data_IF_592283233289
#
_entry.id   IF_592283233289
#
_cell.length_a   1.000
_cell.length_b   1.000
_cell.length_c   1.000
_cell.angle_alpha   90.00
_cell.angle_beta   90.00
_cell.angle_gamma   90.00
#
_symmetry.space_group_name_H-M   'P 1'
#
loop_
_entity.id
_entity.type
_entity.pdbx_description
1 polymer ?
#
# COMPACT_ATOMS: atom_id res chain seq x y z
N UNK A 1 -23.67 37.18 10.92
CA UNK A 1 -22.67 38.77 10.80
C UNK A 1 -23.91 39.34 11.64
N UNK A 2 -22.97 40.24 12.62
CA UNK A 2 -23.64 40.88 13.65
C UNK A 2 -22.94 42.81 13.65
N UNK A 3 -23.84 43.50 13.39
CA UNK A 3 -22.82 44.58 13.12
C UNK A 3 -22.09 45.20 14.41
N UNK A 4 -20.72 45.20 14.85
CA UNK A 4 -20.09 45.61 16.05
C UNK A 4 -21.14 46.42 16.66
N UNK A 5 -21.67 47.48 15.79
CA UNK A 5 -22.39 48.78 16.72
C UNK A 5 -23.21 48.54 17.78
N UNK A 6 -23.68 46.78 17.75
CA UNK A 6 -24.45 46.60 18.81
C UNK A 6 -24.19 46.22 19.72
N UNK A 7 -22.41 46.29 19.91
CA UNK A 7 -21.93 45.67 21.50
C UNK A 7 -22.02 46.63 22.42
N UNK A 8 -22.43 48.27 21.56
CA UNK A 8 -22.66 48.97 22.90
C UNK A 8 -23.83 49.21 23.86
N UNK A 9 -24.68 48.03 23.39
CA UNK A 9 -26.50 48.52 23.41
C UNK A 9 -26.21 47.90 24.97
N UNK A 10 -27.16 48.07 26.03
CA UNK A 10 -27.53 47.46 27.38
C UNK A 10 -27.85 46.31 27.61
N UNK A 11 -27.33 45.20 28.28
CA UNK A 11 -28.00 44.04 28.31
C UNK A 11 -27.17 43.26 27.09
N UNK A 12 -26.49 43.68 26.08
CA UNK A 12 -26.20 42.72 24.97
C UNK A 12 -24.55 42.33 24.86
N UNK A 13 -24.78 41.36 24.57
CA UNK A 13 -23.01 41.01 24.85
C UNK A 13 -22.57 40.30 23.37
N UNK A 14 -21.65 40.81 22.54
CA UNK A 14 -21.54 39.93 21.51
C UNK A 14 -19.98 39.44 21.72
N UNK A 15 -20.20 38.31 21.65
CA UNK A 15 -19.33 37.25 21.02
C UNK A 15 -19.20 36.80 20.21
N UNK A 16 -17.78 36.85 19.53
CA UNK A 16 -17.35 37.01 18.26
C UNK A 16 -16.04 35.57 18.23
N UNK A 17 -15.42 35.11 17.13
CA UNK A 17 -14.77 34.18 16.92
C UNK A 17 -13.30 34.65 17.46
N UNK A 18 -12.72 35.90 17.39
CA UNK A 18 -11.64 36.60 17.97
C UNK A 18 -11.19 36.44 19.49
N UNK A 19 -12.80 36.51 20.01
CA UNK A 19 -13.05 37.30 21.55
C UNK A 19 -12.71 35.15 22.33
N UNK A 20 -13.46 34.42 21.43
CA UNK A 20 -13.50 33.35 22.00
C UNK A 20 -12.14 32.56 21.60
N UNK A 21 -10.90 33.12 20.97
CA UNK A 21 -9.98 32.84 20.23
C UNK A 21 -8.70 33.02 21.31
N UNK A 22 -9.06 34.33 22.11
CA UNK A 22 -8.28 34.57 23.28
C UNK A 22 -8.67 34.29 24.49
N UNK A 23 -9.56 33.64 25.00
CA UNK A 23 -9.96 33.03 26.00
C UNK A 23 -9.28 32.06 26.47
N UNK A 24 -8.87 32.00 27.51
CA UNK A 24 -7.83 30.72 28.32
C UNK A 24 -8.17 29.36 28.45
N UNK A 25 -9.50 28.89 27.63
CA UNK A 25 -10.40 27.84 27.44
C UNK A 25 -9.97 27.43 26.26
N UNK A 26 -9.50 28.34 25.21
CA UNK A 26 -9.26 28.00 24.10
C UNK A 26 -7.72 27.75 23.92
N UNK A 27 -6.84 27.84 24.81
CA UNK A 27 -5.81 27.24 25.20
C UNK A 27 -5.43 25.74 25.61
N UNK A 28 -6.51 25.35 26.37
CA UNK A 28 -6.68 23.70 26.78
C UNK A 28 -7.06 23.27 24.73
N UNK A 29 -8.02 23.55 24.44
CA UNK A 29 -8.09 23.34 23.23
C UNK A 29 -7.11 23.42 22.35
N UNK A 30 -5.90 24.27 22.63
CA UNK A 30 -4.95 23.77 21.25
C UNK A 30 -4.19 22.83 22.04
N UNK A 31 -4.08 21.93 23.06
CA UNK A 31 -3.18 20.93 23.67
C UNK A 31 -4.27 19.57 22.82
N UNK A 32 -5.80 19.57 22.99
CA UNK A 32 -6.33 19.02 22.48
C UNK A 32 -6.57 19.25 20.90
N UNK A 33 -5.62 20.36 20.34
CA UNK A 33 -5.43 20.37 19.01
C UNK A 33 -4.25 19.57 18.60
N UNK A 34 -3.41 19.87 18.92
CA UNK A 34 -1.91 19.28 19.12
C UNK A 34 -2.41 17.83 18.96
N UNK A 35 -2.89 17.19 20.34
CA UNK A 35 -3.01 15.85 19.93
C UNK A 35 -3.64 15.11 19.28
N UNK A 36 -4.53 15.92 18.75
CA UNK A 36 -5.67 15.08 17.47
C UNK A 36 -4.48 15.60 16.33
N UNK A 37 -3.38 16.73 16.01
CA UNK A 37 -2.33 16.48 15.00
C UNK A 37 -1.70 15.44 15.10
N UNK A 38 -1.71 15.03 16.17
CA UNK A 38 -0.36 13.72 16.29
C UNK A 38 -0.96 12.65 16.36
N UNK A 39 -2.15 12.21 16.31
CA UNK A 39 -2.99 11.22 16.06
C UNK A 39 -3.05 10.48 14.45
N UNK A 40 -3.40 12.30 13.64
CA UNK A 40 -3.48 12.23 12.85
C UNK A 40 -2.29 12.09 11.61
N UNK A 41 -1.25 12.59 12.46
CA UNK A 41 0.21 12.19 11.55
C UNK A 41 0.56 11.09 11.76
N UNK A 42 0.24 10.51 13.02
CA UNK A 42 0.24 8.69 12.78
C UNK A 42 -0.64 7.98 12.19
N UNK A 43 -1.39 8.03 11.39
CA UNK A 43 -2.23 7.35 10.54
C UNK A 43 -2.18 7.91 9.31
N UNK A 44 -1.90 8.92 9.19
CA UNK A 44 -1.89 9.68 7.32
C UNK A 44 0.23 8.49 7.60
N UNK A 45 0.71 8.57 8.26
CA UNK A 45 2.17 7.62 8.18
C UNK A 45 1.88 6.30 7.93
N UNK A 46 0.94 5.62 8.70
CA UNK A 46 0.27 4.10 8.63
C UNK A 46 -0.26 3.97 7.09
N UNK A 47 -0.63 4.86 6.82
CA UNK A 47 -1.87 4.97 5.81
C UNK A 47 -0.43 4.92 4.37
N UNK A 48 0.24 5.76 4.50
CA UNK A 48 1.22 5.50 3.37
C UNK A 48 1.74 4.39 3.28
N UNK A 49 1.88 4.27 4.55
CA UNK A 49 2.73 2.75 4.46
C UNK A 49 2.11 1.21 3.93
N UNK A 50 0.90 1.45 3.94
CA UNK A 50 -0.25 0.52 3.63
C UNK A 50 -0.04 0.30 2.52
N UNK A 51 0.19 1.63 1.82
CA UNK A 51 -0.12 2.13 0.40
C UNK A 51 0.53 1.70 -0.80
N UNK A 52 2.18 1.88 0.06
CA UNK A 52 3.44 1.26 -0.66
C UNK A 52 3.54 -0.37 -0.30
N UNK A 53 2.86 -0.37 0.50
CA UNK A 53 2.78 -2.31 0.10
C UNK A 53 2.23 -3.17 -0.54
N UNK A 54 1.08 -2.13 -0.96
CA UNK A 54 0.10 -2.71 -1.77
C UNK A 54 0.61 -2.71 -3.47
N UNK A 55 1.40 -1.56 -3.66
CA UNK A 55 2.00 -1.33 -5.16
C UNK A 55 3.20 -2.23 -5.50
N UNK A 56 3.94 -3.01 -4.01
CA UNK A 56 4.45 -4.35 -4.24
C UNK A 56 3.91 -5.61 -4.57
N UNK A 57 2.86 -5.98 -3.68
CA UNK A 57 2.22 -7.08 -4.12
C UNK A 57 2.01 -7.87 -5.38
N UNK A 58 1.94 -6.45 -6.43
CA UNK A 58 1.42 -7.35 -7.73
C UNK A 58 2.82 -8.33 -8.64
N UNK A 59 3.96 -7.21 -7.85
CA UNK A 59 5.33 -7.78 -8.25
C UNK A 59 5.88 -8.77 -7.89
N UNK A 60 5.62 -9.10 -6.89
CA UNK A 60 5.79 -10.46 -6.01
C UNK A 60 4.92 -11.18 -6.54
N UNK A 61 3.71 -10.95 -6.87
CA UNK A 61 2.43 -12.57 -7.59
C UNK A 61 3.51 -12.72 -9.11
N UNK A 62 3.50 -11.49 -10.02
CA UNK A 62 4.27 -12.13 -10.95
C UNK A 62 5.79 -12.76 -11.33
N UNK A 63 6.24 -12.66 -10.08
CA UNK A 63 7.95 -13.10 -9.69
C UNK A 63 7.35 -14.38 -9.57
N UNK A 64 6.83 -15.14 -8.88
CA UNK A 64 6.03 -16.53 -8.44
C UNK A 64 5.54 -17.30 -9.67
N UNK A 65 4.41 -15.77 -10.74
CA UNK A 65 4.01 -17.03 -11.50
C UNK A 65 4.88 -17.15 -12.29
N UNK A 66 6.14 -16.39 -12.88
CA UNK A 66 7.23 -16.47 -13.81
C UNK A 66 7.99 -17.75 -13.48
N UNK A 67 8.46 -18.17 -11.96
CA UNK A 67 8.76 -19.25 -11.65
C UNK A 67 7.65 -20.36 -11.63
N UNK A 68 7.12 -20.13 -10.98
CA UNK A 68 5.80 -21.31 -11.89
C UNK A 68 5.96 -21.74 -13.31
N UNK A 69 6.09 -21.44 -13.91
CA UNK A 69 6.38 -21.27 -15.24
C UNK A 69 7.19 -21.87 -15.57
N UNK A 70 8.67 -21.45 -15.52
CA UNK A 70 9.82 -22.08 -15.34
C UNK A 70 9.82 -23.46 -14.74
N UNK A 71 9.35 -23.77 -13.99
CA UNK A 71 9.19 -25.24 -12.96
C UNK A 71 8.55 -25.91 -14.18
N UNK A 72 7.28 -25.47 -14.61
CA UNK A 72 6.04 -26.23 -15.57
C UNK A 72 7.03 -26.49 -16.99
N UNK A 73 7.84 -25.57 -17.20
CA UNK A 73 8.64 -25.80 -18.77
C UNK A 73 9.69 -26.84 -18.17
N UNK A 74 10.73 -26.97 -17.65
CA UNK A 74 11.24 -28.09 -16.90
C UNK A 74 11.03 -29.11 -16.24
N UNK A 75 9.72 -29.48 -16.14
CA UNK A 75 9.15 -30.95 -15.70
C UNK A 75 8.02 -31.65 -17.34
N UNK A 76 8.20 -30.77 -17.96
CA UNK A 76 8.05 -31.38 -19.09
C UNK A 76 9.03 -31.25 -19.84
N UNK A 77 10.07 -30.87 -19.69
CA UNK A 77 11.42 -31.40 -20.63
C UNK A 77 12.13 -32.56 -19.89
N UNK A 78 11.61 -32.82 -18.66
CA UNK A 78 11.59 -34.21 -17.88
C UNK A 78 11.21 -35.09 -18.61
N UNK A 79 9.92 -34.75 -18.64
CA UNK A 79 8.74 -35.88 -19.02
C UNK A 79 9.45 -36.02 -20.55
N UNK A 80 9.73 -35.47 -21.59
CA UNK A 80 9.72 -35.78 -22.80
C UNK A 80 11.25 -36.78 -22.79
N UNK A 81 12.65 -36.24 -21.92
CA UNK A 81 13.99 -37.16 -21.55
C UNK A 81 13.83 -38.05 -21.11
N UNK A 82 12.79 -38.50 -20.02
CA UNK A 82 12.39 -39.66 -19.60
C UNK A 82 11.31 -40.25 -19.65
N UNK A 83 10.68 -40.32 -20.74
CA UNK A 83 9.35 -41.18 -20.86
C UNK A 83 8.87 -42.51 -19.97
N UNK A 84 10.33 -43.04 -20.39
CA UNK A 84 9.71 -44.49 -19.24
C UNK A 84 10.27 -44.14 -17.45
N UNK A 85 10.07 -42.93 -17.27
CA UNK A 85 10.03 -42.59 -15.77
C UNK A 85 8.74 -43.08 -15.42
N UNK A 86 9.04 -43.87 -13.82
CA UNK A 86 7.68 -43.81 -13.03
C UNK A 86 6.83 -42.92 -12.55
N UNK A 87 5.74 -42.98 -12.80
CA UNK A 87 4.91 -41.92 -12.09
C UNK A 87 5.11 -41.35 -11.19
N UNK A 88 5.46 -42.49 -9.82
CA UNK A 88 5.71 -41.56 -8.47
C UNK A 88 6.70 -41.16 -8.42
N UNK A 89 8.05 -41.55 -8.96
CA UNK A 89 8.81 -40.78 -9.15
C UNK A 89 9.15 -39.62 -9.91
N UNK A 90 8.22 -39.37 -10.63
CA UNK A 90 8.32 -38.04 -11.50
C UNK A 90 7.44 -37.06 -10.66
N UNK A 91 6.69 -37.50 -9.59
CA UNK A 91 5.49 -36.95 -9.04
C UNK A 91 6.88 -36.27 -7.94
N UNK A 92 7.20 -37.24 -7.38
CA UNK A 92 8.25 -36.92 -5.99
C UNK A 92 9.86 -35.69 -6.68
N UNK A 93 10.15 -35.76 -8.09
CA UNK A 93 11.02 -34.42 -8.41
C UNK A 93 9.94 -33.66 -8.46
N UNK A 94 8.72 -33.35 -9.18
CA UNK A 94 8.22 -32.18 -9.48
C UNK A 94 7.49 -31.42 -7.95
N UNK A 95 7.40 -32.23 -6.67
CA UNK A 95 7.49 -31.88 -5.38
C UNK A 95 8.52 -31.40 -4.82
N UNK A 96 9.69 -31.90 -5.35
CA UNK A 96 11.30 -31.45 -4.79
C UNK A 96 11.04 -29.98 -5.58
N UNK A 97 11.43 -30.33 -6.76
CA UNK A 97 11.71 -28.79 -7.42
C UNK A 97 10.40 -27.84 -7.03
N UNK A 98 9.27 -28.13 -6.85
CA UNK A 98 8.50 -27.16 -6.34
C UNK A 98 8.92 -26.39 -5.07
N UNK A 99 9.06 -27.39 -4.09
CA UNK A 99 9.71 -27.25 -3.01
C UNK A 99 10.96 -26.33 -3.03
N UNK A 100 11.90 -26.49 -3.55
CA UNK A 100 13.33 -25.39 -3.93
C UNK A 100 13.46 -24.19 -4.54
N UNK A 101 12.43 -24.20 -5.34
CA UNK A 101 11.78 -23.16 -5.68
C UNK A 101 11.27 -22.30 -4.75
N UNK A 102 10.24 -22.55 -4.30
CA UNK A 102 9.34 -21.83 -3.37
C UNK A 102 10.24 -21.28 -1.75
N UNK A 103 11.63 -22.32 -1.58
CA UNK A 103 12.84 -21.91 -0.60
C UNK A 103 13.31 -21.03 -1.15
N UNK A 104 13.74 -20.94 -2.51
CA UNK A 104 14.31 -19.93 -2.85
C UNK A 104 13.87 -18.31 -2.99
N UNK A 105 12.22 -18.77 -3.27
CA UNK A 105 11.52 -17.50 -3.60
C UNK A 105 11.06 -16.55 -2.06
N UNK A 106 10.76 -17.56 -1.13
CA UNK A 106 10.68 -17.14 0.15
C UNK A 106 11.49 -15.84 0.83
N UNK A 107 12.59 -15.97 0.82
CA UNK A 107 13.49 -15.05 1.17
C UNK A 107 13.49 -13.91 0.88
N UNK A 108 13.94 -13.26 -0.76
CA UNK A 108 13.52 -12.28 -1.56
C UNK A 108 11.91 -11.90 -1.49
N UNK A 109 11.16 -12.79 -1.69
CA UNK A 109 9.87 -11.61 -1.31
C UNK A 109 9.11 -11.28 -0.42
N UNK A 110 9.74 -11.82 0.77
CA UNK A 110 9.88 -11.22 2.43
C UNK A 110 10.50 -10.09 2.57
N UNK A 111 11.50 -10.28 2.02
CA UNK A 111 12.45 -9.06 1.97
C UNK A 111 12.01 -7.42 1.57
N UNK A 112 10.99 -7.91 0.21
CA UNK A 112 10.70 -7.38 -0.67
C UNK A 112 9.53 -6.49 -0.03
N UNK A 113 8.15 -7.70 1.07
CA UNK A 113 7.56 -7.06 2.14
C UNK A 113 7.91 -6.00 2.53
N UNK A 114 8.94 -6.22 3.39
CA UNK A 114 9.71 -5.29 4.66
C UNK A 114 10.01 -4.00 3.91
N UNK A 115 10.84 -4.26 3.03
CA UNK A 115 11.27 -2.56 2.13
C UNK A 115 10.74 -1.59 1.82
N UNK A 116 9.09 -2.08 1.53
CA UNK A 116 8.18 -1.07 0.71
C UNK A 116 7.58 -0.41 1.75
N UNK A 117 7.74 -1.17 3.28
CA UNK A 117 7.32 -0.18 4.65
C UNK A 117 7.86 0.65 4.76
N UNK A 118 9.13 0.80 4.07
CA UNK A 118 10.59 1.81 4.53
C UNK A 118 10.83 2.86 4.02
N UNK A 119 10.74 4.22 4.37
CA UNK A 119 11.43 5.60 3.74
C UNK A 119 12.02 4.53 2.31
N UNK A 120 11.32 5.11 1.49
CA UNK A 120 12.71 4.84 -0.37
C UNK A 120 12.33 3.81 -0.82
N UNK A 121 11.03 3.13 -0.21
CA UNK A 121 10.51 1.80 -0.93
C UNK A 121 9.97 1.53 -2.18
N UNK A 122 9.87 2.37 -2.80
CA UNK A 122 9.23 2.74 -4.00
C UNK A 122 10.38 2.68 -5.30
N UNK A 123 12.06 3.00 -5.09
CA UNK A 123 12.72 2.53 -5.79
C UNK A 123 13.42 0.95 -5.76
N UNK A 124 12.90 0.46 -4.36
CA UNK A 124 12.71 -1.14 -4.34
C UNK A 124 12.52 -1.87 -5.47
N UNK A 125 11.09 -1.55 -5.23
CA UNK A 125 9.69 -2.10 -6.18
C UNK A 125 10.35 -2.11 -7.28
N UNK A 126 11.35 -0.90 -7.75
CA UNK A 126 11.41 -0.55 -9.38
C UNK A 126 12.71 -1.39 -9.72
N UNK A 127 13.59 -1.34 -8.65
CA UNK A 127 14.68 -2.45 -9.15
C UNK A 127 14.70 -3.64 -8.88
N UNK A 128 13.50 -4.46 -8.45
CA UNK A 128 13.03 -5.50 -8.32
C UNK A 128 12.66 -6.40 -9.63
N UNK A 129 11.73 -5.41 -10.59
CA UNK A 129 11.00 -5.14 -11.73
C UNK A 129 12.26 -5.51 -12.90
N UNK A 130 13.53 -4.76 -12.36
CA UNK A 130 14.37 -4.86 -13.37
C UNK A 130 15.19 -6.03 -13.51
N UNK A 131 15.86 -6.41 -12.21
CA UNK A 131 16.48 -7.54 -11.25
C UNK A 131 15.64 -9.26 -12.04
N UNK A 132 14.53 -8.87 -11.81
CA UNK A 132 13.80 -10.21 -12.19
C UNK A 132 12.98 -9.69 -13.61
N UNK A 133 13.06 -9.24 -14.86
CA UNK A 133 12.71 -8.75 -16.22
C UNK A 133 11.17 -8.38 -15.90
N UNK A 134 10.42 -8.53 -15.35
CA UNK A 134 8.95 -8.72 -15.08
C UNK A 134 8.26 -7.68 -15.93
N UNK A 135 7.46 -8.64 -16.67
CA UNK A 135 6.68 -8.09 -17.76
C UNK A 135 5.51 -7.25 -17.39
N UNK A 136 5.58 -5.52 -17.43
CA UNK A 136 4.68 -4.53 -17.12
C UNK A 136 3.61 -4.94 -17.42
N UNK A 137 2.76 -5.51 -18.27
CA UNK A 137 1.87 -5.87 -18.51
C UNK A 137 1.07 -7.02 -17.49
N UNK A 138 2.30 -7.96 -16.84
CA UNK A 138 1.73 -8.65 -16.27
C UNK A 138 1.58 -8.35 -14.82
N UNK A 139 1.89 -7.30 -14.28
CA UNK A 139 2.25 -6.31 -13.22
C UNK A 139 0.97 -5.52 -13.58
N UNK A 140 0.51 -4.76 -14.33
CA UNK A 140 -0.50 -3.73 -14.24
C UNK A 140 -1.93 -4.71 -14.91
N UNK A 141 -2.02 -5.75 -15.19
CA UNK A 141 -3.08 -6.67 -14.80
C UNK A 141 -3.76 -7.21 -13.62
N UNK A 142 -2.61 -6.88 -12.58
CA UNK A 142 -2.61 -7.64 -11.16
C UNK A 142 -3.33 -6.22 -10.35
N UNK A 143 -2.68 -4.95 -11.18
CA UNK A 143 -2.35 -3.64 -10.44
C UNK A 143 -4.27 -2.92 -10.15
N UNK A 144 -4.64 -3.36 -11.52
CA UNK A 144 -5.98 -3.26 -11.91
C UNK A 144 -7.28 -2.84 -11.17
N UNK A 145 -7.32 -3.40 -10.00
CA UNK A 145 -8.38 -3.48 -9.22
C UNK A 145 -8.38 -3.32 -7.52
N UNK A 146 -8.38 -1.91 -7.29
CA UNK A 146 -9.24 -1.05 -6.48
C UNK A 146 -8.63 0.39 -6.41
N UNK A 147 -9.36 1.38 -6.73
CA UNK A 147 -9.84 2.48 -5.76
C UNK A 147 -11.47 3.50 -6.90
N UNK A 148 -12.34 3.28 -6.20
CA UNK A 148 -13.59 4.34 -6.20
C UNK A 148 -12.73 5.84 -6.35
N UNK A 149 -12.63 6.47 -7.00
CA UNK A 149 -12.63 7.50 -7.25
C UNK A 149 -13.71 8.45 -6.07
N UNK A 150 -13.43 8.52 -5.21
CA UNK A 150 -14.75 9.49 -4.58
C UNK A 150 -14.27 10.90 -5.17
N UNK A 151 -15.90 11.20 -5.92
CA UNK A 151 -15.77 12.31 -7.06
C UNK A 151 -16.14 13.15 -5.37
N UNK A 152 -15.09 14.38 -5.32
CA UNK A 152 -15.28 15.52 -4.63
C UNK A 152 -16.53 16.17 -5.21
N UNK A 153 -18.02 16.05 -5.03
CA UNK A 153 -18.73 16.78 -5.44
C UNK A 153 -18.70 18.11 -4.43
N UNK A 154 -17.61 19.21 -5.07
CA UNK A 154 -17.75 20.72 -4.72
C UNK A 154 -17.96 21.24 -5.89
N UNK A 155 -19.27 21.61 -6.81
CA UNK A 155 -19.34 22.72 -7.49
C UNK A 155 -20.91 22.72 -7.34
N UNK A 156 -21.52 23.88 -6.65
CA UNK A 156 -22.40 24.28 -6.98
C UNK A 156 -22.63 25.79 -6.82
N UNK A 157 -23.05 26.89 -8.08
CA UNK A 157 -22.91 28.25 -7.63
C UNK A 157 -24.35 28.11 -7.63
N UNK A 158 -25.03 29.17 -6.73
CA UNK A 158 -26.40 29.60 -6.85
C UNK A 158 -26.66 30.06 -5.57
#
# INVERSE_FOLDING_TARGET
DIDLAVAGLPGVHVIDMDRIQREPTARAAASDADAARSIVAAEVANYLAGQRMAEVTPTVTALRQRAADVVEAELLRLDNRLPGLDATHRDEVARTVRRVVDKLLHAPTVRVKQLAGAPGGDSYAEALRELFELDPQAVDAVSGGELPLIATDNDKPE
#
